data_IF_142558660308
#
_entry.id   IF_142558660308
#
_cell.length_a   1.000
_cell.length_b   1.000
_cell.length_c   1.000
_cell.angle_alpha   90.00
_cell.angle_beta   90.00
_cell.angle_gamma   90.00
#
_symmetry.space_group_name_H-M   'P 1'
#
loop_
_entity.id
_entity.type
_entity.pdbx_description
1 polymer ?
#
# COMPACT_ATOMS: atom_id res chain seq x y z
N UNK A 1 5.50 16.21 3.00
CA UNK A 1 5.89 14.97 2.28
C UNK A 1 3.99 14.40 2.27
N UNK A 2 3.56 14.20 0.92
CA UNK A 2 2.00 13.37 1.27
C UNK A 2 2.60 11.86 1.56
N UNK A 3 2.07 10.85 1.96
CA UNK A 3 2.44 9.32 1.95
C UNK A 3 1.31 8.75 2.32
N UNK A 4 1.17 7.66 0.96
CA UNK A 4 -0.11 6.68 1.51
C UNK A 4 0.02 5.40 1.71
N UNK A 5 0.17 5.01 2.80
CA UNK A 5 -0.31 3.42 2.93
C UNK A 5 -1.43 3.05 2.32
N UNK A 6 -0.78 2.01 1.35
CA UNK A 6 -2.12 1.11 0.86
C UNK A 6 -1.92 -0.55 1.41
N UNK A 7 -2.71 -0.73 2.53
CA UNK A 7 -2.89 -1.60 3.68
C UNK A 7 -1.89 -1.85 4.96
N UNK A 8 -2.95 -1.37 5.93
CA UNK A 8 -2.59 -1.30 7.19
C UNK A 8 -2.45 -2.46 7.63
N UNK A 9 -1.37 -3.67 7.61
CA UNK A 9 -1.16 -4.52 8.19
C UNK A 9 0.53 -4.81 9.17
N UNK A 10 1.08 -5.30 9.79
CA UNK A 10 1.99 -5.58 10.28
C UNK A 10 2.86 -4.51 9.11
N UNK A 11 3.63 -4.74 8.22
CA UNK A 11 4.47 -3.89 7.37
C UNK A 11 3.80 -2.76 7.50
N UNK A 12 2.68 -2.40 6.88
CA UNK A 12 2.06 -0.90 6.54
C UNK A 12 2.28 -0.50 7.65
N UNK A 13 1.73 -0.96 8.88
CA UNK A 13 1.36 -0.37 9.76
C UNK A 13 2.87 -0.02 10.98
N UNK A 14 3.51 -0.87 11.07
CA UNK A 14 4.98 -0.12 11.37
C UNK A 14 5.93 0.76 10.62
N UNK A 15 5.79 0.57 9.44
CA UNK A 15 6.81 1.50 8.57
C UNK A 15 5.83 2.67 8.92
N UNK A 16 4.39 3.00 8.75
CA UNK A 16 3.69 4.00 8.97
C UNK A 16 3.81 5.06 10.04
N UNK A 17 3.66 3.73 11.34
CA UNK A 17 3.92 4.66 12.76
C UNK A 17 4.98 5.43 12.79
N UNK A 18 6.27 4.56 12.40
CA UNK A 18 7.76 5.23 12.19
C UNK A 18 8.06 6.67 11.85
N UNK A 19 7.20 6.26 10.20
CA UNK A 19 7.48 7.84 9.51
C UNK A 19 6.54 8.65 10.00
N UNK A 20 5.42 8.95 10.83
CA UNK A 20 4.50 9.75 11.25
C UNK A 20 5.45 10.36 12.85
N UNK A 21 5.73 9.17 13.53
CA UNK A 21 6.75 9.69 14.44
C UNK A 21 8.12 10.96 14.05
N UNK A 22 8.64 11.03 13.44
CA UNK A 22 9.91 11.88 12.60
C UNK A 22 8.82 13.21 12.06
N UNK A 23 7.41 13.31 11.85
CA UNK A 23 7.08 14.72 11.71
C UNK A 23 7.11 15.50 10.56
N UNK A 24 8.06 14.79 9.36
CA UNK A 24 8.00 15.44 8.27
C UNK A 24 6.95 15.23 7.17
N UNK A 25 6.42 14.31 7.63
CA UNK A 25 4.92 13.46 6.50
C UNK A 25 3.86 13.86 6.69
N UNK A 26 2.64 13.57 6.02
CA UNK A 26 1.41 13.66 5.74
C UNK A 26 1.12 12.36 5.73
N UNK A 27 0.34 11.59 7.02
CA UNK A 27 -0.02 9.74 6.40
C UNK A 27 -1.55 10.10 5.97
N UNK A 28 -1.37 9.23 4.71
CA UNK A 28 -2.89 9.03 4.80
C UNK A 28 -3.10 7.32 4.55
N UNK A 29 -4.12 6.47 5.00
CA UNK A 29 -3.77 4.86 4.92
C UNK A 29 -5.63 4.85 4.02
N UNK A 30 -5.19 3.43 2.87
CA UNK A 30 -6.34 3.04 2.73
C UNK A 30 -6.58 1.21 3.00
N UNK A 31 -7.63 1.25 3.87
CA UNK A 31 -7.85 0.51 4.52
C UNK A 31 -9.59 0.15 4.90
N UNK A 32 -10.22 -0.91 4.80
CA UNK A 32 -11.54 -1.41 4.79
C UNK A 32 -11.74 -1.71 6.16
N UNK A 33 -13.17 -2.02 6.38
CA UNK A 33 -13.87 -2.59 7.36
C UNK A 33 -13.49 -2.43 8.88
N UNK A 34 -13.13 -3.86 9.68
CA UNK A 34 -12.63 -3.18 10.81
C UNK A 34 -11.33 -2.51 10.99
N UNK A 35 -10.08 -2.65 10.24
CA UNK A 35 -9.47 -2.21 10.09
C UNK A 35 -9.27 -0.38 10.23
N UNK A 36 -10.11 -0.17 9.05
CA UNK A 36 -10.44 1.37 8.92
C UNK A 36 -11.20 1.96 10.10
N UNK A 37 -12.33 1.65 10.84
CA UNK A 37 -12.67 1.82 11.87
C UNK A 37 -11.83 1.92 12.95
N UNK A 38 -11.16 0.97 12.97
CA UNK A 38 -9.68 1.31 14.28
C UNK A 38 -8.65 2.37 14.14
N UNK A 39 -8.46 2.36 12.40
CA UNK A 39 -7.45 3.82 12.24
C UNK A 39 -8.02 4.83 12.44
N UNK A 40 -9.35 5.16 12.41
CA UNK A 40 -10.49 6.39 12.07
C UNK A 40 -10.47 6.86 14.17
N UNK A 41 -10.85 5.62 14.94
CA UNK A 41 -10.87 6.00 16.45
C UNK A 41 -9.76 6.27 17.20
N UNK A 42 -8.88 5.74 16.64
CA UNK A 42 -7.30 5.06 17.78
C UNK A 42 -6.11 5.71 16.65
N UNK A 43 -6.09 6.04 15.31
CA UNK A 43 -5.03 6.17 14.38
C UNK A 43 -4.53 4.59 14.32
N UNK A 44 -2.75 5.24 13.97
CA UNK A 44 -1.95 4.41 13.99
C UNK A 44 -1.38 3.81 15.35
N UNK A 45 -1.31 2.26 15.89
CA UNK A 45 -0.66 2.13 17.10
C UNK A 45 0.22 1.15 17.05
N UNK A 46 1.20 1.07 17.51
CA UNK A 46 2.76 0.26 17.10
C UNK A 46 3.02 -0.20 18.62
N UNK A 47 2.95 -1.38 18.58
CA UNK A 47 3.87 -1.98 20.48
C UNK A 47 4.86 -2.06 19.74
N UNK A 48 5.91 -1.66 20.38
CA UNK A 48 7.72 -2.20 19.72
C UNK A 48 8.84 -1.89 21.27
N UNK A 49 9.07 -3.25 21.69
CA UNK A 49 10.17 -3.45 23.23
C UNK A 49 9.38 -2.66 24.21
N UNK A 50 7.97 -3.53 24.46
CA UNK A 50 7.31 -2.89 25.82
C UNK A 50 6.36 -1.57 25.84
N UNK A 51 6.89 -0.71 25.02
CA UNK A 51 6.46 0.95 24.86
C UNK A 51 5.19 0.77 23.66
N UNK A 52 4.05 1.56 23.79
CA UNK A 52 3.49 1.66 22.44
C UNK A 52 3.33 3.22 21.94
N UNK A 53 3.30 3.11 20.33
CA UNK A 53 3.69 4.66 19.78
C UNK A 53 2.60 4.69 19.19
N UNK A 54 1.67 5.78 19.10
CA UNK A 54 0.20 6.43 18.63
C UNK A 54 0.67 7.61 17.59
N UNK A 55 -0.03 7.42 16.58
CA UNK A 55 0.22 8.82 15.41
C UNK A 55 -1.09 8.74 14.59
N UNK A 56 -1.26 9.91 14.40
CA UNK A 56 -2.30 10.16 13.74
C UNK A 56 -2.56 9.86 11.97
N UNK A 57 -3.92 9.48 11.47
CA UNK A 57 -3.37 9.25 10.31
C UNK A 57 -4.82 9.27 9.47
N UNK A 58 -4.90 9.89 8.38
CA UNK A 58 -6.28 9.91 7.42
C UNK A 58 -6.25 8.89 6.80
N UNK A 59 -7.64 7.87 7.45
CA UNK A 59 -8.13 6.87 6.31
C UNK A 59 -9.34 6.97 5.98
N UNK A 60 -9.13 6.23 4.75
CA UNK A 60 -10.15 5.98 3.74
C UNK A 60 -10.13 4.71 3.32
N UNK A 61 -11.71 4.26 2.84
CA UNK A 61 -11.59 2.94 1.98
C UNK A 61 -11.90 3.25 0.62
N UNK A 62 -11.96 4.66 0.51
CA UNK A 62 -11.67 5.32 -0.96
C UNK A 62 -10.50 6.26 -1.10
N UNK A 63 -9.61 5.25 -1.84
CA UNK A 63 -8.27 6.17 -2.78
C UNK A 63 -8.59 7.76 -3.19
N UNK A 64 -9.88 7.79 -4.02
CA UNK A 64 -10.02 9.21 -4.37
C UNK A 64 -10.35 9.86 -3.43
N UNK A 65 -10.48 9.67 -2.20
CA UNK A 65 -11.11 11.21 -1.21
C UNK A 65 -9.60 11.30 -0.67
N UNK A 66 -8.36 10.57 -0.94
CA UNK A 66 -7.11 11.29 -0.21
C UNK A 66 -6.35 11.81 -1.44
N UNK A 67 -6.77 11.81 -2.66
CA UNK A 67 -5.94 12.37 -3.95
C UNK A 67 -4.29 11.51 -3.62
N UNK A 68 -3.98 12.77 -4.66
CA UNK A 68 -2.49 12.28 -5.42
C UNK A 68 -1.45 12.56 -4.15
N UNK A 69 -0.59 12.12 -3.84
CA UNK A 69 0.37 11.67 -3.25
C UNK A 69 1.68 11.52 -3.33
N UNK A 70 2.63 11.82 -3.17
CA UNK A 70 4.04 11.78 -3.17
C UNK A 70 4.83 10.35 -3.10
N UNK A 71 4.43 8.95 -2.02
CA UNK A 71 4.35 8.21 -1.89
C UNK A 71 3.65 7.38 -1.63
N UNK A 72 3.33 6.43 -2.31
CA UNK A 72 2.30 5.13 -2.20
C UNK A 72 3.38 3.70 -1.75
N UNK A 73 2.99 3.49 -0.69
CA UNK A 73 3.24 2.37 0.01
C UNK A 73 2.55 1.31 -0.20
N UNK A 74 2.88 0.22 -1.07
CA UNK A 74 1.90 -1.05 -0.74
C UNK A 74 1.83 -2.32 0.12
N UNK A 75 1.21 -2.20 0.69
CA UNK A 75 1.64 -3.21 1.94
C UNK A 75 0.44 -4.70 2.14
N UNK A 76 0.20 -5.18 0.98
CA UNK A 76 -0.80 -6.15 1.05
C UNK A 76 -0.28 -7.61 0.95
N UNK A 77 -1.02 -7.98 0.97
CA UNK A 77 -0.77 -9.68 0.54
C UNK A 77 -1.18 -9.72 -0.77
N UNK A 78 -0.32 -10.65 -1.63
CA UNK A 78 -0.57 -10.92 -2.77
C UNK A 78 -1.53 -11.25 -3.40
N UNK A 79 -2.71 -12.02 -3.17
CA UNK A 79 -3.90 -11.98 -3.39
C UNK A 79 -4.60 -10.98 -3.78
N UNK A 80 -4.86 -9.72 -2.65
CA UNK A 80 -4.93 -8.27 -2.88
C UNK A 80 -4.62 -7.32 -3.64
N UNK A 81 -3.41 -7.96 -4.38
CA UNK A 81 -2.92 -7.08 -5.70
C UNK A 81 -3.42 -6.44 -6.31
N UNK A 82 -4.64 -7.68 -7.47
CA UNK A 82 -5.20 -6.74 -8.31
C UNK A 82 -5.98 -5.91 -7.99
N UNK A 83 -6.98 -6.03 -6.75
CA UNK A 83 -7.71 -4.78 -6.09
C UNK A 83 -7.07 -3.84 -6.11
N UNK A 84 -5.70 -3.17 -5.11
CA UNK A 84 -5.17 -1.99 -5.39
C UNK A 84 -4.93 -1.90 -7.07
N UNK A 85 -4.52 -2.58 -7.57
CA UNK A 85 -4.00 -2.09 -9.30
C UNK A 85 -5.26 -1.54 -9.82
N UNK A 86 -6.33 -1.97 -9.52
CA UNK A 86 -7.76 -1.23 -10.02
C UNK A 86 -8.14 -0.16 -9.34
N UNK A 87 -7.65 0.00 -7.90
CA UNK A 87 -7.80 1.29 -7.52
C UNK A 87 -7.00 2.22 -6.96
N UNK A 88 -5.40 2.28 -7.43
CA UNK A 88 -4.45 3.28 -7.34
C UNK A 88 -4.70 4.75 -7.78
N UNK A 89 -5.24 4.61 -8.80
CA UNK A 89 -4.97 5.64 -9.85
C UNK A 89 -5.42 7.04 -9.41
N UNK A 90 -6.10 7.28 -8.44
CA UNK A 90 -6.37 8.29 -7.56
C UNK A 90 -5.17 8.96 -7.11
N UNK A 91 -4.19 8.04 -6.27
CA UNK A 91 -3.34 8.51 -5.55
C UNK A 91 -1.90 8.82 -6.36
N UNK A 92 -2.00 8.20 -7.32
CA UNK A 92 -0.90 8.57 -9.12
C UNK A 92 -0.58 9.75 -9.39
N UNK A 93 0.20 11.02 -9.10
CA UNK A 93 0.32 11.97 -9.81
C UNK A 93 1.87 11.45 -11.01
N UNK A 94 2.32 12.76 -11.35
CA UNK A 94 3.49 12.77 -12.56
C UNK A 94 4.46 12.39 -11.68
N UNK A 95 4.69 12.66 -10.33
CA UNK A 95 5.66 12.74 -9.81
C UNK A 95 5.54 11.92 -8.23
N UNK A 96 4.56 10.61 -8.57
CA UNK A 96 4.14 9.51 -7.23
C UNK A 96 5.16 8.56 -7.47
N UNK A 97 6.09 8.45 -6.13
CA UNK A 97 6.67 7.15 -6.47
C UNK A 97 5.72 6.29 -5.95
N UNK A 98 6.05 4.81 -6.11
CA UNK A 98 4.84 3.62 -5.49
C UNK A 98 5.98 2.32 -5.24
N UNK A 99 5.91 2.54 -3.80
CA UNK A 99 6.81 1.19 -3.25
C UNK A 99 6.02 -0.09 -2.62
N UNK A 100 6.54 -0.96 -3.52
CA UNK A 100 5.93 -2.15 -3.10
C UNK A 100 6.58 -3.04 -2.28
N UNK A 101 5.92 -2.83 -0.54
CA UNK A 101 6.53 -3.77 0.34
C UNK A 101 6.01 -5.02 0.81
N UNK A 102 5.77 -6.02 -0.04
CA UNK A 102 5.71 -7.19 0.07
C UNK A 102 6.67 -8.26 -0.27
N UNK A 103 6.61 -9.40 0.26
CA UNK A 103 7.47 -10.35 0.02
C UNK A 103 6.81 -11.33 -1.26
N UNK A 104 7.69 -11.72 -2.20
CA UNK A 104 7.55 -12.55 -3.52
C UNK A 104 7.00 -11.83 -4.79
N UNK A 105 7.35 -10.40 -4.40
CA UNK A 105 6.84 -9.28 -5.73
C UNK A 105 7.39 -9.53 -6.79
N UNK A 106 7.71 -10.13 -7.86
CA UNK A 106 8.37 -10.58 -8.88
C UNK A 106 8.24 -9.71 -10.71
N UNK A 107 8.88 -8.97 -10.55
CA UNK A 107 8.50 -7.67 -11.72
C UNK A 107 9.01 -8.74 -13.31
N UNK A 108 7.97 -9.15 -14.09
CA UNK A 108 8.32 -9.56 -15.48
C UNK A 108 7.74 -8.30 -16.90
N UNK A 109 9.21 -7.76 -17.37
CA UNK A 109 9.28 -6.80 -17.96
C UNK A 109 9.91 -5.73 -17.91
N UNK A 110 10.61 -5.65 -16.44
CA UNK A 110 11.06 -4.61 -16.30
C UNK A 110 12.71 -4.02 -17.25
N UNK A 111 12.67 -3.31 -18.01
CA UNK A 111 13.40 -1.94 -18.16
C UNK A 111 13.46 -0.84 -16.96
N UNK A 112 14.66 -1.25 -16.19
CA UNK A 112 14.00 -0.36 -14.81
C UNK A 112 14.57 1.12 -15.07
N UNK A 113 13.68 1.53 -15.33
CA UNK A 113 13.13 3.20 -15.50
C UNK A 113 13.21 3.60 -14.03
N UNK A 114 14.62 4.49 -13.65
CA UNK A 114 14.45 4.80 -12.24
C UNK A 114 14.22 5.50 -11.33
N UNK A 115 12.48 6.33 -12.03
CA UNK A 115 11.83 7.56 -11.50
C UNK A 115 10.61 7.18 -11.83
N UNK A 116 10.22 5.63 -12.18
CA UNK A 116 8.32 5.44 -12.22
C UNK A 116 8.37 4.19 -12.00
N UNK A 117 7.90 3.40 -10.93
CA UNK A 117 7.45 2.13 -10.68
C UNK A 117 6.11 2.66 -10.95
N UNK A 118 5.14 1.81 -12.09
CA UNK A 118 4.11 0.72 -12.26
C UNK A 118 3.63 0.96 -13.65
N UNK A 119 3.11 -0.33 -14.18
CA UNK A 119 2.08 -0.47 -15.40
C UNK A 119 2.42 -2.21 -15.84
N UNK A 120 1.57 -3.14 -16.39
CA UNK A 120 -0.31 -3.27 -16.27
C UNK A 120 -0.35 -4.83 -16.77
N UNK A 121 -1.42 -4.95 -16.29
CA UNK A 121 -1.87 -6.82 -16.37
C UNK A 121 -2.77 -6.82 -17.99
N UNK A 122 -1.92 -7.99 -18.54
CA UNK A 122 -2.50 -9.02 -19.25
C UNK A 122 -2.37 -10.39 -19.01
N UNK A 123 -4.16 -10.35 -19.20
CA UNK A 123 -4.65 -11.46 -18.84
C UNK A 123 -4.42 -13.13 -19.91
N UNK A 124 -3.64 -13.92 -19.57
CA UNK A 124 -2.79 -14.81 -19.84
C UNK A 124 -3.27 -15.98 -19.10
N UNK A 125 -5.12 -16.86 -19.42
CA UNK A 125 -5.08 -18.04 -18.97
C UNK A 125 -4.38 -19.32 -19.89
N UNK A 126 -3.53 -19.48 -19.33
CA UNK A 126 -2.68 -20.90 -20.17
C UNK A 126 -3.56 -22.24 -19.21
N UNK A 127 -2.86 -23.35 -19.91
CA UNK A 127 -4.44 -24.39 -20.00
C UNK A 127 -3.84 -25.78 -18.89
N UNK A 128 -5.05 -26.03 -18.37
CA UNK A 128 -4.86 -27.34 -17.19
C UNK A 128 -4.50 -28.44 -18.84
N UNK A 129 -3.40 -28.78 -18.47
CA UNK A 129 -2.91 -29.76 -19.58
C UNK A 129 -3.72 -30.90 -18.51
N UNK A 130 -3.90 -32.21 -19.42
CA UNK A 130 -4.77 -33.24 -18.80
C UNK A 130 -3.77 -33.80 -18.37
N UNK A 131 -3.77 -34.93 -17.22
CA UNK A 131 -3.44 -35.98 -16.37
C UNK A 131 -3.50 -36.95 -17.53
N UNK A 132 -1.56 -37.28 -17.90
CA UNK A 132 -1.71 -38.59 -18.47
C UNK A 132 -1.51 -39.63 -17.13
N UNK A 133 -2.01 -40.87 -17.89
CA UNK A 133 -1.80 -42.32 -17.09
C UNK A 133 -1.20 -43.18 -17.13
#
# INVERSE_FOLDING_TARGET
MKVCLYGVGAIGGFIGTRLALTGDCELSAVARGATLAALRQQGLRLRQGGELFCAAVNASDEPATLGVQDLVLVAVKAPSLPEVAARIAPLIGATTLVLPAMNGFTVRGASVCPRKIFAAAESASEPVMPSAR
#
